data_IF_836414622017
#
_entry.id   IF_836414622017
#
_cell.length_a   1.000
_cell.length_b   1.000
_cell.length_c   1.000
_cell.angle_alpha   90.00
_cell.angle_beta   90.00
_cell.angle_gamma   90.00
#
_symmetry.space_group_name_H-M   'P 1'
#
loop_
_entity.id
_entity.type
_entity.pdbx_description
1 polymer ?
#
# COMPACT_ATOMS: atom_id res chain seq x y z
N UNK A 1 47.79 29.12 -2.03
CA UNK A 1 49.09 29.84 -1.60
C UNK A 1 48.23 29.65 -0.44
N UNK A 2 49.30 29.41 0.33
CA UNK A 2 49.75 29.48 2.08
C UNK A 2 48.85 29.41 3.04
N UNK A 3 48.31 28.58 3.98
CA UNK A 3 49.10 28.06 4.88
C UNK A 3 49.14 29.59 5.91
N UNK A 4 48.42 29.56 7.15
CA UNK A 4 49.32 29.25 8.26
C UNK A 4 48.68 28.63 9.80
N UNK A 5 49.20 28.12 10.20
CA UNK A 5 48.46 27.33 11.43
C UNK A 5 49.14 28.06 12.66
N UNK A 6 48.68 28.30 14.20
CA UNK A 6 48.95 28.54 15.35
C UNK A 6 48.30 27.93 16.56
N UNK A 7 48.57 26.72 17.18
CA UNK A 7 48.11 26.95 18.49
C UNK A 7 49.30 27.63 19.56
N UNK A 8 49.28 27.75 20.80
CA UNK A 8 49.38 26.97 21.84
C UNK A 8 48.47 26.93 23.53
N UNK A 9 48.84 25.64 23.98
CA UNK A 9 49.20 25.67 25.62
C UNK A 9 48.51 25.85 26.56
N UNK A 10 47.75 24.65 26.99
CA UNK A 10 48.33 24.33 28.59
C UNK A 10 47.94 25.13 29.49
N UNK A 11 46.95 25.23 30.71
CA UNK A 11 47.53 25.14 32.02
C UNK A 11 46.22 23.99 32.65
N UNK A 12 47.64 22.97 33.51
CA UNK A 12 46.94 22.55 34.43
C UNK A 12 46.65 22.90 35.68
N UNK A 13 45.59 22.66 36.71
CA UNK A 13 45.90 22.72 37.91
C UNK A 13 45.04 21.52 38.21
N UNK A 14 45.58 20.85 39.74
CA UNK A 14 45.34 19.69 40.01
C UNK A 14 44.60 20.42 41.58
N UNK A 15 43.49 20.00 42.33
CA UNK A 15 42.73 19.83 43.22
C UNK A 15 41.70 18.89 43.23
N UNK A 16 41.66 18.06 44.20
CA UNK A 16 41.46 17.64 45.57
C UNK A 16 40.64 16.53 45.99
N UNK A 17 40.91 15.27 46.14
CA UNK A 17 39.79 14.33 46.21
C UNK A 17 38.98 14.72 47.56
N UNK A 18 37.55 14.50 47.68
CA UNK A 18 37.18 14.55 48.61
C UNK A 18 35.78 13.22 48.44
N UNK A 19 36.27 12.37 48.57
CA UNK A 19 35.45 10.99 49.01
C UNK A 19 33.97 11.21 49.73
N UNK A 20 32.90 10.99 49.09
CA UNK A 20 31.45 11.24 49.96
C UNK A 20 30.74 9.56 49.58
N UNK A 21 30.78 8.66 50.31
CA UNK A 21 30.28 7.79 50.40
C UNK A 21 28.38 7.99 50.49
N UNK A 22 27.92 7.54 49.01
CA UNK A 22 26.43 8.19 49.01
C UNK A 22 26.11 6.55 49.05
N UNK A 23 25.41 6.19 49.83
CA UNK A 23 24.65 4.86 50.07
C UNK A 23 24.23 4.70 48.61
N UNK A 24 24.31 3.27 48.14
CA UNK A 24 23.29 3.02 47.01
C UNK A 24 22.11 2.02 47.59
N UNK A 25 20.96 2.62 47.51
CA UNK A 25 19.43 2.20 47.44
C UNK A 25 19.67 1.40 46.39
N UNK A 26 19.05 -0.10 46.73
CA UNK A 26 18.88 -0.91 45.57
C UNK A 26 17.86 -0.54 44.25
N UNK A 27 18.48 0.21 43.33
CA UNK A 27 17.14 0.31 42.09
C UNK A 27 16.53 -1.12 41.98
N UNK A 28 15.17 -0.92 41.67
CA UNK A 28 14.48 -1.24 41.44
C UNK A 28 14.69 -1.71 39.57
N UNK A 29 14.64 -2.81 39.40
CA UNK A 29 14.96 -3.62 37.84
C UNK A 29 14.20 -2.45 36.73
N UNK A 30 14.67 -1.89 36.10
CA UNK A 30 13.88 -0.84 34.89
C UNK A 30 13.18 -2.32 33.98
N UNK A 31 11.88 -2.35 33.74
CA UNK A 31 11.96 -3.14 32.62
C UNK A 31 12.44 -3.00 31.30
N UNK A 32 13.06 -3.65 30.89
CA UNK A 32 14.09 -4.25 30.39
C UNK A 32 13.55 -4.79 28.91
N UNK A 33 12.72 -3.43 27.60
CA UNK A 33 12.05 -3.46 26.68
C UNK A 33 13.30 -3.75 25.65
N UNK A 34 13.21 -5.58 25.87
CA UNK A 34 14.05 -6.07 24.72
C UNK A 34 13.69 -5.72 23.44
N UNK A 35 14.08 -4.61 22.69
CA UNK A 35 13.45 -3.79 21.40
C UNK A 35 14.28 -5.41 20.16
N UNK A 36 12.50 -6.16 20.23
CA UNK A 36 13.26 -7.08 18.76
C UNK A 36 13.34 -6.11 17.77
N UNK A 37 15.10 -6.55 17.61
CA UNK A 37 15.20 -5.96 15.68
C UNK A 37 14.11 -6.85 14.99
N UNK A 38 13.31 -6.27 14.34
CA UNK A 38 12.46 -6.68 13.44
C UNK A 38 13.51 -7.23 11.70
N UNK A 39 13.73 -8.93 12.70
CA UNK A 39 14.34 -10.02 11.60
C UNK A 39 13.48 -9.82 10.35
N UNK A 40 14.70 -9.26 9.46
CA UNK A 40 14.18 -9.15 7.94
C UNK A 40 14.62 -10.38 7.64
N UNK A 41 13.72 -11.36 7.26
CA UNK A 41 14.27 -12.62 6.76
C UNK A 41 15.22 -12.55 5.34
N UNK A 42 16.65 -12.59 5.55
CA UNK A 42 17.15 -12.70 4.30
C UNK A 42 17.37 -14.27 3.51
N UNK A 43 17.38 -14.43 2.33
CA UNK A 43 17.90 -15.66 1.91
C UNK A 43 16.29 -15.82 1.11
N UNK A 44 16.35 -17.41 0.20
CA UNK A 44 14.86 -17.65 -0.34
C UNK A 44 14.20 -18.19 0.31
N UNK A 45 12.41 -17.51 0.23
CA UNK A 45 11.87 -18.12 1.31
C UNK A 45 10.72 -18.53 0.78
N UNK A 46 10.19 -19.70 1.69
CA UNK A 46 9.31 -20.61 0.85
C UNK A 46 8.31 -20.21 0.31
N UNK A 47 7.79 -19.06 0.32
CA UNK A 47 6.75 -18.28 -0.88
C UNK A 47 5.33 -18.08 0.01
N UNK A 48 4.75 -17.77 -0.51
CA UNK A 48 2.86 -17.28 -0.26
C UNK A 48 1.96 -18.87 -0.42
N UNK A 49 1.08 -18.71 0.87
CA UNK A 49 0.19 -19.77 0.61
C UNK A 49 -0.62 -19.42 -0.31
N UNK A 50 -1.84 -20.53 -1.29
CA UNK A 50 -2.55 -20.32 -2.43
C UNK A 50 -3.52 -21.28 -1.66
N UNK A 51 -4.97 -19.92 -1.40
CA UNK A 51 -6.31 -20.54 -1.32
C UNK A 51 -6.43 -21.60 -2.55
N UNK A 52 -7.60 -22.76 -2.30
CA UNK A 52 -8.23 -23.21 -3.42
C UNK A 52 -8.99 -22.93 -3.34
N UNK A 53 -10.11 -22.83 -4.87
CA UNK A 53 -11.70 -22.87 -4.47
C UNK A 53 -11.35 -23.96 -5.42
N UNK A 54 -12.78 -24.62 -5.29
CA UNK A 54 -12.93 -25.86 -6.24
C UNK A 54 -14.82 -26.16 -6.49
N UNK A 55 -14.55 -26.76 -7.76
CA UNK A 55 -16.00 -27.03 -8.18
C UNK A 55 -15.98 -27.93 -8.95
N UNK A 56 -16.15 -29.28 -8.58
CA UNK A 56 -15.81 -30.83 -8.90
C UNK A 56 -14.77 -31.17 -9.76
N UNK A 57 -14.22 -31.15 -10.50
CA UNK A 57 -12.70 -31.44 -11.05
C UNK A 57 -11.99 -30.14 -11.41
N UNK A 58 -12.51 -28.81 -11.55
CA UNK A 58 -12.01 -27.26 -11.58
C UNK A 58 -11.87 -26.74 -10.29
N UNK A 59 -10.21 -26.40 -10.27
CA UNK A 59 -9.46 -25.42 -9.15
C UNK A 59 -9.00 -24.35 -9.63
N UNK A 60 -9.75 -22.92 -8.57
CA UNK A 60 -8.93 -21.54 -9.15
C UNK A 60 -8.14 -21.92 -7.70
N UNK A 61 -6.84 -21.32 -7.94
CA UNK A 61 -5.68 -21.07 -6.99
C UNK A 61 -5.57 -19.54 -6.79
N UNK A 62 -5.30 -19.12 -6.00
CA UNK A 62 -5.78 -18.13 -5.39
C UNK A 62 -4.54 -17.10 -4.60
N UNK A 63 -3.25 -16.54 -5.50
CA UNK A 63 -2.49 -15.61 -4.34
C UNK A 63 -2.53 -14.74 -3.88
N UNK A 64 -2.74 -14.53 -2.63
CA UNK A 64 -2.90 -13.84 -1.75
C UNK A 64 -1.95 -12.87 -1.51
N UNK A 65 -1.80 -11.45 -2.45
CA UNK A 65 -0.52 -10.63 -2.26
C UNK A 65 -1.09 -9.35 -1.04
N UNK A 66 0.62 -9.06 -0.18
CA UNK A 66 0.56 -8.25 0.68
C UNK A 66 1.26 -7.11 0.27
N UNK A 67 0.91 -6.05 0.72
CA UNK A 67 1.70 -5.06 0.29
C UNK A 67 1.69 -3.89 1.38
N UNK A 68 2.44 -3.05 2.02
CA UNK A 68 3.63 -2.61 0.89
C UNK A 68 4.45 -4.34 1.13
N UNK A 69 5.54 -4.11 0.88
CA UNK A 69 6.70 -5.39 0.33
C UNK A 69 8.01 -4.72 0.28
N UNK A 70 9.17 -5.52 1.15
CA UNK A 70 10.38 -5.04 1.04
C UNK A 70 11.21 -4.88 -0.88
N UNK A 71 11.72 -3.95 -1.10
CA UNK A 71 11.74 -3.47 -2.50
C UNK A 71 12.85 -4.75 -2.82
N UNK A 72 13.40 -5.71 -2.36
CA UNK A 72 14.40 -6.62 -3.17
C UNK A 72 14.22 -7.70 -2.34
N UNK A 73 12.71 -8.01 -2.39
CA UNK A 73 12.31 -9.47 -1.14
C UNK A 73 12.55 -10.54 -2.17
N UNK A 74 13.03 -11.18 -2.03
CA UNK A 74 13.02 -12.76 -3.08
C UNK A 74 12.31 -13.82 -1.86
N UNK A 75 11.36 -14.22 -2.66
CA UNK A 75 10.61 -15.56 -2.56
C UNK A 75 10.90 -16.47 -3.73
N UNK A 76 10.34 -17.59 -3.23
CA UNK A 76 10.28 -19.01 -3.71
C UNK A 76 8.90 -19.01 -4.92
N UNK A 77 9.27 -18.48 -6.25
CA UNK A 77 8.29 -17.88 -7.07
C UNK A 77 8.20 -19.59 -8.00
N UNK A 78 8.82 -20.36 -7.89
CA UNK A 78 8.70 -21.55 -8.71
C UNK A 78 7.52 -22.27 -8.48
N UNK A 79 6.89 -22.93 -7.20
CA UNK A 79 6.00 -23.45 -7.04
C UNK A 79 4.75 -22.43 -7.86
N UNK A 80 4.33 -21.85 -7.59
CA UNK A 80 3.46 -20.84 -8.00
C UNK A 80 3.68 -20.83 -9.60
N UNK A 81 4.99 -20.12 -10.28
CA UNK A 81 5.67 -20.60 -11.90
C UNK A 81 4.90 -21.77 -12.19
N UNK A 82 5.00 -22.80 -11.88
CA UNK A 82 4.70 -24.38 -12.23
C UNK A 82 3.34 -24.08 -12.30
N UNK A 83 2.55 -23.83 -11.26
CA UNK A 83 0.90 -23.41 -11.48
C UNK A 83 0.61 -22.92 -12.41
N UNK A 84 1.54 -21.87 -12.86
CA UNK A 84 0.94 -20.73 -13.77
C UNK A 84 0.97 -21.60 -15.20
N UNK A 85 2.07 -22.44 -15.53
CA UNK A 85 2.57 -23.01 -16.67
C UNK A 85 1.17 -23.89 -16.58
N UNK A 86 0.85 -24.98 -16.32
CA UNK A 86 -0.17 -25.78 -15.71
C UNK A 86 -1.41 -25.48 -16.33
N UNK A 87 -1.27 -24.26 -15.91
CA UNK A 87 -3.19 -23.26 -15.92
C UNK A 87 -3.64 -23.32 -17.34
N UNK A 88 -4.93 -23.15 -17.54
CA UNK A 88 -5.60 -22.73 -18.68
C UNK A 88 -5.19 -20.87 -18.55
N UNK A 89 -5.49 -20.81 -17.14
CA UNK A 89 -5.39 -18.86 -17.37
C UNK A 89 -5.38 -18.13 -15.69
N UNK A 90 -4.43 -17.24 -16.23
CA UNK A 90 -4.00 -16.33 -14.83
C UNK A 90 -5.52 -15.05 -14.78
N UNK A 91 -5.65 -14.92 -13.89
CA UNK A 91 -6.84 -14.26 -13.39
C UNK A 91 -6.12 -12.81 -12.80
N UNK A 92 -6.16 -11.84 -13.05
CA UNK A 92 -5.54 -10.45 -12.46
C UNK A 92 -6.88 -9.91 -11.45
N UNK A 93 -5.71 -9.12 -10.36
CA UNK A 93 -7.05 -8.12 -9.66
C UNK A 93 -7.77 -7.63 -10.74
N UNK A 94 -9.25 -7.36 -10.01
CA UNK A 94 -9.76 -5.83 -11.14
C UNK A 94 -9.13 -4.57 -10.97
N UNK A 95 -9.07 -4.50 -12.40
CA UNK A 95 -8.82 -2.67 -12.39
C UNK A 95 -9.72 -1.68 -13.37
N UNK A 96 -9.13 -0.36 -13.09
CA UNK A 96 -9.69 0.85 -13.66
C UNK A 96 -9.21 1.05 -14.49
N UNK A 97 -10.00 1.14 -15.75
CA UNK A 97 -9.40 1.80 -17.27
C UNK A 97 -10.14 3.19 -17.35
N UNK A 98 -9.55 4.17 -17.87
CA UNK A 98 -9.88 5.44 -17.69
C UNK A 98 -9.99 5.83 -19.44
N UNK A 99 -11.17 6.02 -19.93
CA UNK A 99 -11.67 5.77 -21.63
C UNK A 99 -11.69 7.63 -21.45
N UNK A 100 -10.83 8.34 -22.49
CA UNK A 100 -11.15 9.79 -22.89
C UNK A 100 -10.91 9.59 -24.09
N UNK A 101 -11.90 10.13 -24.96
CA UNK A 101 -11.57 10.54 -26.43
C UNK A 101 -10.90 11.48 -26.60
N UNK A 102 -9.43 11.87 -26.24
CA UNK A 102 -8.30 12.61 -26.10
C UNK A 102 -6.75 12.37 -26.86
N UNK A 103 -6.69 13.04 -28.40
CA UNK A 103 -5.73 13.28 -28.90
C UNK A 103 -4.17 13.69 -27.69
N UNK A 104 -3.18 13.51 -28.27
CA UNK A 104 -1.52 13.03 -28.23
C UNK A 104 -1.67 14.89 -26.82
N UNK A 105 -1.26 15.86 -28.11
CA UNK A 105 -1.67 17.35 -28.13
C UNK A 105 -2.12 17.94 -26.72
N UNK A 106 -4.01 17.18 -26.54
CA UNK A 106 -4.85 17.43 -25.63
C UNK A 106 -4.23 16.67 -24.39
N UNK A 107 -3.94 15.88 -24.40
CA UNK A 107 -3.31 14.60 -23.06
C UNK A 107 -1.86 16.07 -22.20
N UNK A 108 -1.15 16.38 -23.17
CA UNK A 108 -0.33 17.43 -22.89
C UNK A 108 -0.69 18.63 -22.20
N UNK A 109 -1.44 18.86 -22.73
CA UNK A 109 -2.68 20.64 -22.37
C UNK A 109 -3.07 20.30 -21.14
N UNK A 110 -3.46 19.19 -20.45
CA UNK A 110 -4.27 18.84 -19.40
C UNK A 110 -3.06 18.58 -18.21
N UNK A 111 -1.67 19.00 -18.26
CA UNK A 111 -0.81 18.57 -17.82
C UNK A 111 -0.59 19.35 -16.38
N UNK A 112 -0.83 20.86 -17.00
CA UNK A 112 -0.84 22.13 -15.77
C UNK A 112 -2.45 21.87 -15.25
N UNK A 113 -3.30 21.17 -15.35
CA UNK A 113 -4.52 21.84 -14.73
C UNK A 113 -4.57 20.49 -13.77
N UNK A 114 -3.90 19.41 -14.04
CA UNK A 114 -3.61 18.62 -13.08
C UNK A 114 -2.55 18.92 -11.94
N UNK A 115 -2.18 19.15 -12.51
CA UNK A 115 -0.87 19.61 -11.48
C UNK A 115 -1.63 20.79 -10.42
N UNK A 116 -2.17 22.06 -11.01
CA UNK A 116 -3.08 22.35 -9.47
C UNK A 116 -4.02 21.74 -9.45
N UNK A 117 -4.89 20.91 -9.95
CA UNK A 117 -6.25 19.77 -8.75
C UNK A 117 -5.20 18.72 -7.85
N UNK A 118 -3.73 19.31 -7.65
CA UNK A 118 -3.42 18.51 -6.63
C UNK A 118 -3.57 19.34 -5.60
N UNK A 119 -3.35 20.70 -5.78
CA UNK A 119 -3.33 21.78 -4.56
C UNK A 119 -4.95 22.16 -3.80
N UNK A 120 -4.45 22.43 -2.74
CA UNK A 120 -5.79 23.27 -2.07
C UNK A 120 -6.79 24.15 -2.97
N UNK A 121 -8.09 24.39 -3.37
CA UNK A 121 -9.04 24.39 -4.50
C UNK A 121 -8.54 26.43 -3.88
N UNK A 122 -8.66 26.71 -2.88
CA UNK A 122 -8.41 28.06 -2.55
C UNK A 122 -7.02 28.59 -2.42
N UNK A 123 -6.43 27.98 -2.48
CA UNK A 123 -4.77 28.28 -2.31
C UNK A 123 -4.35 28.21 -0.96
N UNK A 124 -4.92 27.85 0.12
CA UNK A 124 -4.99 27.82 1.50
C UNK A 124 -4.08 26.46 1.53
N UNK A 125 -3.02 26.66 3.09
CA UNK A 125 -2.03 26.12 3.17
C UNK A 125 -2.64 25.23 3.73
N UNK A 126 -2.02 23.50 4.42
CA UNK A 126 -2.49 22.45 4.37
C UNK A 126 -3.27 22.81 6.14
N UNK A 127 -2.35 23.60 6.61
CA UNK A 127 -2.92 23.52 8.25
C UNK A 127 -4.27 24.25 8.49
N UNK A 128 -4.81 24.80 7.08
CA UNK A 128 -5.74 25.35 7.68
C UNK A 128 -7.16 24.46 7.08
N UNK A 129 -6.80 23.67 6.59
CA UNK A 129 -7.18 22.32 5.76
C UNK A 129 -7.61 21.15 6.72
N UNK A 130 -6.86 21.15 7.86
CA UNK A 130 -6.99 19.73 8.71
C UNK A 130 -7.16 20.25 10.34
N UNK A 131 -7.62 19.45 10.95
CA UNK A 131 -7.62 20.06 12.67
C UNK A 131 -6.37 20.49 12.87
N UNK A 132 -5.89 21.33 13.94
CA UNK A 132 -4.87 21.75 14.63
C UNK A 132 -4.13 20.36 15.08
N UNK A 133 -4.76 19.43 15.40
CA UNK A 133 -3.97 18.12 16.32
C UNK A 133 -3.30 17.49 15.01
N UNK A 134 -4.17 17.19 14.23
CA UNK A 134 -3.38 16.64 12.66
C UNK A 134 -2.40 16.93 12.08
N UNK A 135 -2.70 18.61 12.67
CA UNK A 135 -1.76 19.42 11.57
C UNK A 135 -0.04 19.50 12.48
N UNK A 136 0.09 18.95 13.50
CA UNK A 136 0.98 18.77 14.76
C UNK A 136 1.63 17.39 14.64
N UNK A 137 0.97 16.42 14.16
CA UNK A 137 1.27 15.21 13.97
C UNK A 137 1.90 15.00 12.64
N UNK A 138 1.21 16.10 11.80
CA UNK A 138 1.97 15.94 10.60
C UNK A 138 2.99 16.71 10.16
N UNK A 139 3.55 17.60 10.90
CA UNK A 139 5.16 18.47 11.13
C UNK A 139 5.93 17.56 11.22
N UNK A 140 5.81 16.42 12.54
CA UNK A 140 6.53 15.66 13.27
C UNK A 140 7.08 14.33 11.84
N UNK A 141 5.91 14.11 11.40
CA UNK A 141 6.11 12.78 9.94
C UNK A 141 7.09 14.02 8.98
N UNK A 142 6.38 15.08 8.49
CA UNK A 142 7.11 15.28 7.38
C UNK A 142 8.56 15.76 8.06
N UNK A 143 9.07 16.41 8.97
CA UNK A 143 10.02 16.81 9.48
C UNK A 143 11.01 15.31 9.10
N UNK A 144 10.70 13.76 9.33
CA UNK A 144 11.01 12.93 9.27
C UNK A 144 11.50 12.39 7.75
N UNK A 145 10.57 12.30 7.09
CA UNK A 145 10.07 12.22 5.85
C UNK A 145 10.18 12.68 4.45
N UNK A 146 9.86 14.15 4.65
CA UNK A 146 9.80 15.07 3.57
C UNK A 146 10.66 16.37 4.24
N UNK A 147 11.23 16.53 5.00
CA UNK A 147 12.68 17.72 5.62
C UNK A 147 11.58 19.05 5.44
N UNK A 148 12.52 19.76 4.68
CA UNK A 148 11.90 20.91 4.72
C UNK A 148 11.05 21.87 3.82
N UNK A 149 10.47 20.74 2.77
CA UNK A 149 9.62 20.77 1.56
C UNK A 149 8.43 21.85 1.77
N UNK A 150 8.62 23.15 1.05
CA UNK A 150 7.39 23.73 1.35
C UNK A 150 6.24 23.64 0.59
N UNK A 151 6.10 22.97 -0.87
CA UNK A 151 5.31 23.29 -1.97
C UNK A 151 4.71 22.10 -1.34
N UNK A 152 4.93 21.17 -0.62
CA UNK A 152 4.18 20.07 -0.09
C UNK A 152 2.50 20.66 0.41
N UNK A 153 2.94 21.30 1.57
CA UNK A 153 1.78 22.33 2.54
C UNK A 153 0.60 23.10 1.81
N UNK A 154 0.63 23.66 0.60
CA UNK A 154 -0.01 23.55 -0.80
C UNK A 154 -1.04 22.85 -0.93
N UNK A 155 -0.79 21.24 -0.47
CA UNK A 155 -1.27 20.08 -1.96
C UNK A 155 -2.60 19.75 -0.88
N UNK A 156 -3.91 19.19 -1.20
CA UNK A 156 -4.67 18.32 -0.37
C UNK A 156 -4.41 17.39 0.36
N UNK A 157 -4.62 17.62 1.69
CA UNK A 157 -4.53 16.39 2.41
C UNK A 157 -4.29 15.09 1.80
N UNK A 158 -4.87 15.08 1.35
CA UNK A 158 -5.07 13.40 0.46
C UNK A 158 -3.53 13.65 -0.04
N UNK A 159 -3.67 14.14 -0.74
CA UNK A 159 -2.08 14.21 -1.55
C UNK A 159 -0.80 14.89 -0.82
N UNK A 160 -0.87 15.35 0.17
CA UNK A 160 0.47 15.45 1.17
C UNK A 160 0.54 13.97 2.09
N UNK A 161 -0.65 13.96 2.27
CA UNK A 161 -0.73 12.21 2.79
C UNK A 161 0.10 11.29 2.14
N UNK A 162 -0.29 11.07 0.74
CA UNK A 162 0.28 10.15 -0.07
C UNK A 162 1.95 10.03 -0.47
N UNK A 163 2.39 11.57 -0.39
CA UNK A 163 3.47 12.38 -0.89
C UNK A 163 4.80 11.20 0.50
N UNK A 164 3.83 11.82 1.58
CA UNK A 164 4.51 11.43 2.68
C UNK A 164 4.16 9.62 3.47
N UNK A 165 3.76 9.20 2.49
CA UNK A 165 3.38 7.64 2.91
C UNK A 165 4.27 7.11 1.80
N UNK A 166 4.39 7.51 0.23
CA UNK A 166 5.61 7.18 -0.37
C UNK A 166 7.30 7.59 -0.16
N UNK A 167 7.19 8.19 0.71
CA UNK A 167 9.09 8.68 0.92
C UNK A 167 8.62 7.94 2.41
N UNK A 168 8.27 7.95 3.33
CA UNK A 168 8.00 6.65 4.41
C UNK A 168 8.30 5.62 3.92
N UNK A 169 7.38 4.75 3.13
CA UNK A 169 8.36 3.14 2.23
C UNK A 169 9.46 3.37 1.79
N UNK A 170 9.51 4.65 1.11
CA UNK A 170 11.30 4.70 0.35
C UNK A 170 12.32 4.91 1.40
N UNK A 171 12.18 5.69 2.16
CA UNK A 171 12.65 5.26 3.46
C UNK A 171 13.43 3.92 4.31
N UNK A 172 12.40 3.39 4.52
CA UNK A 172 12.10 1.79 5.09
C UNK A 172 12.53 0.61 4.17
N UNK A 173 12.88 1.06 3.30
CA UNK A 173 13.16 0.07 1.83
C UNK A 173 12.01 -0.79 1.46
N UNK A 174 10.55 -0.44 1.81
CA UNK A 174 9.66 -1.15 1.22
C UNK A 174 8.88 -0.21 0.22
N UNK A 175 8.08 -0.85 -0.38
CA UNK A 175 7.36 -0.94 -1.65
C UNK A 175 5.75 -0.96 -1.55
N UNK A 176 5.04 -0.16 -2.10
CA UNK A 176 3.45 -0.87 -2.92
C UNK A 176 3.78 -1.81 -4.33
N UNK A 177 4.91 -1.35 -5.15
CA UNK A 177 5.17 -1.67 -6.41
C UNK A 177 5.94 -3.12 -6.28
N UNK A 178 5.45 -4.29 -5.97
CA UNK A 178 6.00 -5.84 -5.99
C UNK A 178 6.07 -6.39 -6.79
N UNK A 179 6.93 -7.20 -7.41
CA UNK A 179 7.64 -8.00 -8.26
C UNK A 179 6.45 -9.02 -8.50
N UNK A 180 5.65 -9.42 -7.51
CA UNK A 180 4.75 -10.70 -7.80
C UNK A 180 3.83 -10.19 -9.31
N UNK A 181 3.26 -9.72 -9.18
CA UNK A 181 2.57 -9.74 -10.78
C UNK A 181 3.60 -9.83 -11.98
N UNK A 182 4.36 -8.89 -11.67
CA UNK A 182 5.62 -9.07 -13.10
C UNK A 182 6.01 -10.98 -13.39
N UNK A 183 6.41 -11.57 -12.10
CA UNK A 183 6.41 -12.35 -12.32
C UNK A 183 5.77 -13.48 -12.78
N UNK A 184 4.34 -13.53 -12.25
CA UNK A 184 3.40 -14.49 -13.15
C UNK A 184 3.03 -14.12 -14.51
N UNK A 185 3.02 -12.87 -14.64
CA UNK A 185 2.44 -12.70 -16.04
C UNK A 185 3.99 -13.01 -17.00
N UNK A 186 4.93 -13.15 -16.50
CA UNK A 186 6.74 -13.38 -17.63
C UNK A 186 6.05 -15.11 -17.14
N UNK A 187 5.59 -15.85 -16.46
CA UNK A 187 5.50 -16.84 -16.48
C UNK A 187 4.53 -17.81 -17.91
N UNK A 188 3.18 -16.42 -17.24
CA UNK A 188 1.80 -16.86 -18.48
C UNK A 188 2.41 -16.90 -19.64
N UNK A 189 2.91 -15.56 -20.26
CA UNK A 189 3.62 -15.49 -21.27
C UNK A 189 4.13 -16.32 -21.95
N UNK A 190 5.46 -16.78 -20.82
CA UNK A 190 6.41 -18.03 -21.57
C UNK A 190 5.65 -19.09 -21.53
N UNK A 191 4.59 -19.62 -21.57
CA UNK A 191 3.92 -20.68 -21.31
C UNK A 191 2.41 -20.68 -22.06
N UNK A 192 2.66 -19.99 -22.43
CA UNK A 192 1.16 -18.98 -23.70
C UNK A 192 0.18 -19.24 -22.98
N UNK A 193 -0.04 -18.75 -21.67
CA UNK A 193 -1.37 -19.52 -20.63
C UNK A 193 -1.98 -17.78 -20.77
N UNK A 194 -3.51 -18.10 -21.18
CA UNK A 194 -4.09 -16.96 -20.97
C UNK A 194 -4.37 -15.87 -20.24
N UNK A 195 -4.55 -14.72 -19.97
CA UNK A 195 -4.57 -13.99 -18.94
C UNK A 195 -5.81 -12.52 -19.11
N UNK A 196 -6.30 -13.20 -17.81
CA UNK A 196 -7.78 -12.06 -18.19
C UNK A 196 -7.33 -11.24 -17.14
N UNK A 197 -7.73 -9.78 -17.18
CA UNK A 197 -7.89 -8.92 -16.35
C UNK A 197 -9.26 -8.38 -16.19
N UNK A 198 -9.90 -8.35 -15.27
CA UNK A 198 -11.35 -7.84 -14.71
C UNK A 198 -10.75 -6.05 -14.72
N UNK A 199 -12.07 -5.40 -15.82
CA UNK A 199 -11.86 -4.15 -15.66
C UNK A 199 -13.27 -3.60 -15.73
N UNK A 200 -13.25 -1.90 -14.96
CA UNK A 200 -14.07 -1.53 -15.03
C UNK A 200 -14.23 0.02 -15.65
N UNK A 201 -14.90 0.33 -16.60
CA UNK A 201 -14.37 0.99 -17.81
C UNK A 201 -15.03 2.33 -16.98
N UNK A 202 -14.52 3.61 -16.74
CA UNK A 202 -15.15 4.93 -16.96
C UNK A 202 -14.63 5.77 -17.57
N UNK A 203 -15.67 5.90 -17.93
CA UNK A 203 -16.15 6.97 -19.53
C UNK A 203 -15.68 8.41 -19.22
N UNK A 204 -14.81 9.27 -19.48
CA UNK A 204 -14.46 10.89 -19.59
C UNK A 204 -14.67 11.50 -20.39
N UNK A 205 -16.01 12.00 -21.14
CA UNK A 205 -15.92 12.74 -22.38
C UNK A 205 -15.62 13.80 -22.17
N UNK A 206 -15.17 14.84 -21.37
CA UNK A 206 -14.43 15.97 -21.37
C UNK A 206 -13.75 15.90 -20.39
N UNK A 207 -12.26 15.19 -20.27
CA UNK A 207 -11.48 15.44 -18.89
C UNK A 207 -10.83 16.31 -18.71
N UNK A 208 -11.03 17.85 -19.36
CA UNK A 208 -10.91 19.36 -19.11
C UNK A 208 -11.38 19.91 -18.16
N UNK A 209 -13.23 19.50 -18.44
CA UNK A 209 -13.72 20.34 -17.40
C UNK A 209 -13.84 19.37 -16.29
N UNK A 210 -13.55 18.19 -16.32
CA UNK A 210 -13.22 17.13 -15.15
C UNK A 210 -12.31 17.07 -14.10
N UNK A 211 -11.48 17.59 -14.99
CA UNK A 211 -9.85 18.11 -13.93
C UNK A 211 -10.31 19.61 -13.38
N UNK A 212 -10.94 20.65 -14.07
CA UNK A 212 -11.39 21.68 -13.57
C UNK A 212 -12.18 21.69 -12.05
N UNK A 213 -13.26 20.94 -12.55
CA UNK A 213 -14.38 20.66 -11.57
C UNK A 213 -13.66 20.25 -9.78
N UNK A 214 -13.12 18.95 -10.29
CA UNK A 214 -12.20 18.26 -9.39
C UNK A 214 -11.25 19.39 -8.97
N UNK A 215 -10.45 20.26 -9.59
CA UNK A 215 -9.54 21.12 -8.74
C UNK A 215 -10.42 22.32 -8.24
N UNK A 216 -11.57 22.33 -8.07
CA UNK A 216 -12.37 23.21 -7.35
C UNK A 216 -13.30 23.02 -6.89
N UNK A 217 -13.09 21.79 -6.47
CA UNK A 217 -14.16 20.31 -5.29
C UNK A 217 -13.39 20.60 -4.54
N UNK A 218 -14.15 20.86 -3.09
CA UNK A 218 -13.44 20.08 -1.67
C UNK A 218 -14.01 18.96 -1.38
N UNK A 219 -12.53 18.47 -0.90
CA UNK A 219 -12.30 16.65 -0.78
C UNK A 219 -12.35 16.62 0.81
N UNK A 220 -13.51 15.29 1.41
CA UNK A 220 -13.49 15.43 2.95
C UNK A 220 -12.79 14.06 2.88
N UNK A 221 -11.55 14.48 2.81
CA UNK A 221 -10.52 13.51 3.25
C UNK A 221 -9.35 14.03 4.02
N UNK A 222 -10.04 14.64 5.30
CA UNK A 222 -9.50 14.37 6.58
C UNK A 222 -9.29 12.95 7.15
N UNK A 223 -10.04 12.24 7.00
CA UNK A 223 -10.35 10.96 7.56
C UNK A 223 -8.87 10.03 6.76
N UNK A 224 -8.40 10.28 5.58
CA UNK A 224 -7.44 9.75 4.85
C UNK A 224 -6.16 10.07 5.32
N UNK A 225 -6.44 11.31 5.44
CA UNK A 225 -5.02 12.12 6.10
C UNK A 225 -4.40 11.54 7.37
N UNK A 226 -5.61 11.07 7.82
CA UNK A 226 -5.57 10.86 9.70
C UNK A 226 -4.78 9.34 9.16
N UNK A 227 -5.79 8.79 9.33
CA UNK A 227 -5.33 7.46 8.96
C UNK A 227 -4.29 6.76 7.95
N UNK A 228 -3.44 7.71 7.15
CA UNK A 228 -2.09 7.76 6.77
C UNK A 228 -1.04 8.21 7.73
N UNK A 229 -1.40 9.37 8.62
CA UNK A 229 -0.31 9.66 9.85
C UNK A 229 -0.42 8.37 11.04
N UNK A 230 -1.92 7.82 11.49
CA UNK A 230 -1.42 6.77 12.14
C UNK A 230 -1.00 5.91 11.89
N UNK A 231 -0.73 5.07 9.99
CA UNK A 231 -0.31 3.93 9.71
C UNK A 231 0.96 4.56 10.16
N UNK A 232 1.46 5.60 9.77
CA UNK A 232 2.99 5.53 9.80
C UNK A 232 3.53 5.85 11.20
N UNK A 233 2.87 6.06 12.14
CA UNK A 233 3.34 6.14 13.79
C UNK A 233 3.15 4.73 14.35
N UNK A 234 2.20 3.83 13.78
CA UNK A 234 1.83 2.44 14.24
C UNK A 234 1.94 1.28 13.79
N UNK A 235 2.14 1.21 12.35
CA UNK A 235 1.73 0.27 11.60
C UNK A 235 3.16 0.05 10.80
N UNK A 236 3.91 0.72 10.80
CA UNK A 236 5.31 0.46 10.22
C UNK A 236 5.64 -0.66 10.72
N UNK A 237 6.32 -1.43 11.71
CA UNK A 237 6.82 -2.71 12.25
C UNK A 237 5.36 -3.53 12.06
N UNK A 238 4.29 -3.51 11.93
CA UNK A 238 3.14 -4.58 11.53
C UNK A 238 3.72 -4.78 9.51
N UNK A 239 3.75 -3.69 8.80
CA UNK A 239 3.61 -3.88 7.96
C UNK A 239 5.44 -4.46 7.38
N UNK A 240 6.28 -4.89 7.94
CA UNK A 240 7.35 -5.41 8.16
C UNK A 240 7.37 -6.90 8.65
N UNK A 241 6.41 -7.17 9.55
CA UNK A 241 5.54 -8.70 10.16
C UNK A 241 5.12 -9.25 9.11
N UNK A 242 4.05 -8.35 8.11
CA UNK A 242 3.14 -9.01 7.61
C UNK A 242 4.04 -9.35 5.80
N UNK A 243 4.69 -8.92 5.98
CA UNK A 243 5.75 -8.78 4.56
C UNK A 243 6.70 -9.98 4.83
N UNK A 244 6.86 -10.41 5.63
CA UNK A 244 7.69 -11.81 6.59
C UNK A 244 6.85 -13.04 6.52
N UNK A 245 5.92 -12.72 7.31
CA UNK A 245 4.69 -13.51 7.24
C UNK A 245 4.19 -13.96 5.95
N UNK A 246 3.80 -13.47 5.08
CA UNK A 246 4.23 -13.48 3.69
C UNK A 246 4.82 -14.31 3.16
N UNK A 247 5.48 -14.04 3.02
CA UNK A 247 7.09 -14.54 2.42
C UNK A 247 7.27 -16.39 2.91
N UNK A 248 7.23 -16.48 4.01
CA UNK A 248 7.00 -17.45 4.66
C UNK A 248 6.23 -18.77 4.29
N UNK A 249 4.79 -17.90 4.18
CA UNK A 249 3.92 -18.64 4.18
C UNK A 249 2.86 -19.11 5.31
N UNK A 250 2.98 -18.09 6.44
CA UNK A 250 2.67 -18.17 7.42
C UNK A 250 1.29 -17.67 7.46
N UNK A 251 0.33 -17.78 7.31
CA UNK A 251 -1.12 -17.59 6.75
C UNK A 251 -1.78 -16.95 8.37
N UNK A 252 -1.84 -17.38 9.73
CA UNK A 252 -2.12 -17.51 10.85
C UNK A 252 -1.75 -16.24 10.87
N UNK A 253 -0.08 -15.87 11.20
CA UNK A 253 0.19 -14.41 11.48
C UNK A 253 0.09 -13.55 10.48
N UNK A 254 -0.45 -13.77 9.22
CA UNK A 254 -1.15 -12.30 8.28
C UNK A 254 -2.59 -12.77 8.73
N UNK A 255 -3.25 -13.62 9.44
CA UNK A 255 -4.58 -13.31 10.09
C UNK A 255 -4.86 -12.78 11.11
N UNK A 256 -3.63 -12.78 12.42
CA UNK A 256 -3.87 -11.74 13.87
C UNK A 256 -2.67 -10.82 13.45
N UNK A 257 -2.37 -10.17 12.28
CA UNK A 257 -1.62 -8.65 12.40
C UNK A 257 -2.84 -8.12 11.93
N UNK A 258 -2.84 -6.51 12.43
CA UNK A 258 -3.35 -5.48 11.95
C UNK A 258 -3.59 -5.44 10.45
N UNK A 259 -4.63 -4.74 9.85
CA UNK A 259 -4.77 -4.80 8.02
C UNK A 259 -5.64 -3.18 8.45
N UNK A 260 -4.88 -2.14 8.18
CA UNK A 260 -5.62 -0.89 8.02
C UNK A 260 -6.11 -0.66 6.93
N UNK A 261 -7.29 -0.45 6.61
CA UNK A 261 -7.60 -0.12 5.10
C UNK A 261 -7.16 1.47 4.98
N UNK A 262 -6.14 1.84 4.84
CA UNK A 262 -5.94 3.21 4.65
C UNK A 262 -6.34 3.72 3.27
N UNK A 263 -5.94 2.59 2.59
CA UNK A 263 -6.48 2.15 0.97
C UNK A 263 -8.23 2.57 0.30
N UNK A 264 -8.94 2.06 1.17
CA UNK A 264 -10.28 2.16 1.04
C UNK A 264 -10.65 3.54 1.52
N UNK A 265 -10.24 3.74 2.67
CA UNK A 265 -10.31 5.17 3.47
C UNK A 265 -10.18 6.34 2.64
N UNK A 266 -8.80 6.22 1.75
CA UNK A 266 -8.29 7.47 0.68
C UNK A 266 -9.20 7.27 -0.33
N UNK A 267 -9.41 6.09 -0.79
CA UNK A 267 -10.42 5.92 -2.53
C UNK A 267 -11.72 6.62 -2.28
N UNK A 268 -12.78 6.19 -0.47
CA UNK A 268 -13.93 6.58 -0.49
C UNK A 268 -13.95 8.17 -0.02
N UNK A 269 -12.60 8.68 0.05
CA UNK A 269 -12.81 10.21 0.30
C UNK A 269 -12.60 11.08 -1.16
N UNK A 270 -12.35 10.46 -2.26
CA UNK A 270 -12.38 10.27 -3.90
C UNK A 270 -13.72 10.27 -4.27
N UNK A 271 -13.94 9.11 -4.54
CA UNK A 271 -15.34 8.54 -4.73
C UNK A 271 -16.78 9.08 -3.97
N UNK A 272 -16.73 9.95 -3.08
CA UNK A 272 -17.86 10.59 -2.30
C UNK A 272 -17.96 12.46 -3.07
N UNK A 273 -17.03 12.28 -4.10
CA UNK A 273 -17.21 13.69 -4.77
C UNK A 273 -18.22 13.80 -5.77
N UNK A 274 -19.36 14.70 -5.70
CA UNK A 274 -20.07 15.23 -6.86
C UNK A 274 -19.31 15.22 -8.42
N UNK A 275 -18.08 14.96 -8.66
CA UNK A 275 -17.43 14.42 -9.90
C UNK A 275 -17.20 12.95 -9.81
N UNK A 276 -17.29 12.02 -9.16
CA UNK A 276 -17.16 10.72 -8.94
C UNK A 276 -18.87 10.10 -9.35
N UNK A 277 -19.61 10.99 -8.54
CA UNK A 277 -21.01 10.30 -8.24
C UNK A 277 -21.87 10.57 -10.01
N UNK A 278 -21.55 11.98 -10.34
CA UNK A 278 -21.84 12.29 -11.78
C UNK A 278 -20.95 11.57 -12.94
N UNK A 279 -20.23 10.50 -12.43
CA UNK A 279 -19.52 9.61 -13.74
C UNK A 279 -19.75 8.34 -13.41
N UNK A 280 -20.82 8.27 -12.63
CA UNK A 280 -20.83 6.31 -11.88
C UNK A 280 -19.83 5.87 -11.19
N UNK A 281 -19.08 6.65 -10.35
CA UNK A 281 -18.06 6.06 -9.74
C UNK A 281 -18.45 5.89 -8.39
N UNK A 282 -19.39 6.60 -7.76
CA UNK A 282 -19.58 6.00 -6.13
C UNK A 282 -19.33 4.91 -5.72
N UNK A 283 -19.70 3.58 -6.40
CA UNK A 283 -20.07 1.86 -6.25
C UNK A 283 -18.85 1.62 -6.86
N UNK A 284 -17.89 2.01 -7.05
CA UNK A 284 -16.69 1.46 -8.38
C UNK A 284 -15.96 0.30 -7.30
N UNK A 285 -15.88 0.63 -5.94
CA UNK A 285 -15.53 -0.89 -5.15
C UNK A 285 -16.05 -1.65 -5.68
N UNK A 286 -17.83 -1.35 -5.29
CA UNK A 286 -18.57 -2.94 -5.49
C UNK A 286 -18.85 -2.98 -6.85
N UNK A 287 -18.49 -3.07 -7.78
CA UNK A 287 -18.53 -2.87 -9.10
C UNK A 287 -17.16 -3.87 -9.55
N UNK A 288 -16.00 -3.44 -8.86
CA UNK A 288 -14.73 -4.08 -9.18
C UNK A 288 -15.09 -5.18 -8.82
N UNK A 289 -15.04 -5.61 -7.15
CA UNK A 289 -15.44 -6.86 -6.93
C UNK A 289 -16.86 -8.00 -7.01
N UNK A 290 -17.65 -7.20 -7.68
CA UNK A 290 -18.55 -8.23 -8.75
C UNK A 290 -18.07 -8.47 -10.15
N UNK A 291 -17.28 -7.46 -10.68
CA UNK A 291 -16.81 -7.71 -12.04
C UNK A 291 -15.71 -8.84 -12.41
N UNK A 292 -14.60 -9.24 -10.59
CA UNK A 292 -13.69 -10.12 -10.37
C UNK A 292 -14.41 -11.02 -9.73
N UNK A 293 -15.57 -11.16 -9.38
CA UNK A 293 -16.26 -12.73 -9.27
C UNK A 293 -16.97 -12.93 -10.34
N UNK A 294 -17.53 -12.51 -11.06
CA UNK A 294 -18.20 -13.02 -12.77
C UNK A 294 -16.75 -13.42 -13.07
N UNK A 295 -15.82 -12.59 -13.23
CA UNK A 295 -14.75 -13.67 -14.57
C UNK A 295 -13.75 -15.01 -13.66
N UNK A 296 -14.46 -14.75 -12.06
CA UNK A 296 -13.99 -16.37 -11.28
C UNK A 296 -14.70 -17.41 -11.49
N UNK A 297 -15.97 -17.07 -11.83
CA UNK A 297 -17.18 -17.82 -11.71
C UNK A 297 -17.01 -18.44 -13.56
N UNK A 298 -16.46 -17.23 -14.39
CA UNK A 298 -16.36 -18.39 -15.54
C UNK A 298 -15.37 -18.97 -15.71
N UNK A 299 -14.13 -18.87 -14.78
CA UNK A 299 -12.82 -19.55 -15.24
C UNK A 299 -13.08 -20.46 -14.24
N UNK A 300 -13.98 -20.76 -13.34
CA UNK A 300 -14.29 -22.18 -12.88
C UNK A 300 -15.29 -23.16 -13.76
N UNK A 301 -15.81 -22.62 -14.12
CA UNK A 301 -16.98 -23.21 -15.49
C UNK A 301 -16.19 -23.66 -16.80
N UNK A 302 -15.14 -22.93 -16.92
CA UNK A 302 -14.45 -23.29 -18.06
C UNK A 302 -13.13 -24.14 -18.24
N UNK A 303 -11.91 -24.06 -16.70
CA UNK A 303 -11.20 -24.40 -17.14
C UNK A 303 -10.85 -25.34 -15.94
N UNK A 304 -10.09 -26.14 -16.14
CA UNK A 304 -9.80 -27.19 -15.40
C UNK A 304 -8.78 -26.91 -13.90
N UNK A 305 -7.76 -25.97 -14.05
CA UNK A 305 -7.37 -24.74 -13.41
C UNK A 305 -7.04 -23.63 -13.69
N UNK A 306 -7.35 -22.58 -13.42
CA UNK A 306 -6.83 -21.14 -12.98
C UNK A 306 -6.20 -21.02 -11.73
N UNK A 307 -5.31 -19.64 -12.22
CA UNK A 307 -4.10 -18.96 -10.75
C UNK A 307 -4.93 -17.33 -11.20
N UNK A 308 -5.25 -17.02 -10.00
CA UNK A 308 -5.93 -15.87 -9.84
C UNK A 308 -4.65 -15.16 -8.81
N UNK A 309 -4.66 -14.05 -8.39
CA UNK A 309 -3.85 -12.88 -7.71
C UNK A 309 -4.74 -11.79 -7.06
N UNK A 310 -4.74 -11.74 -5.56
CA UNK A 310 -6.04 -11.03 -5.54
C UNK A 310 -5.48 -10.32 -4.09
N UNK A 311 -5.51 -9.23 -3.58
CA UNK A 311 -4.77 -8.51 -2.06
C UNK A 311 -5.57 -9.36 -0.79
N UNK A 312 -4.93 -9.70 0.14
CA UNK A 312 -4.97 -10.26 1.11
C UNK A 312 -6.31 -9.97 1.76
N UNK A 313 -6.11 -8.14 1.76
CA UNK A 313 -7.38 -7.30 2.40
C UNK A 313 -8.79 -7.71 1.93
N UNK A 314 -8.49 -8.26 0.50
CA UNK A 314 -9.79 -8.32 -0.05
C UNK A 314 -10.57 -9.75 -0.30
N UNK A 315 -9.68 -10.51 0.02
CA UNK A 315 -9.85 -12.05 0.18
C UNK A 315 -10.51 -12.27 1.45
N UNK A 316 -9.62 -11.61 2.58
CA UNK A 316 -10.14 -12.15 3.59
C UNK A 316 -11.49 -10.95 4.18
N UNK A 317 -11.63 -11.55 5.57
CA UNK A 317 -13.22 -11.10 6.00
C UNK A 317 -14.53 -11.36 5.81
N UNK A 318 -15.72 -11.27 6.39
CA UNK A 318 -17.14 -11.55 6.36
C UNK A 318 -17.74 -10.90 4.82
N UNK A 319 -17.04 -10.11 4.40
CA UNK A 319 -17.41 -9.31 3.13
C UNK A 319 -16.58 -9.14 1.88
N UNK A 320 -15.13 -10.89 2.24
CA UNK A 320 -14.19 -10.81 1.89
C UNK A 320 -14.55 -11.38 0.22
N UNK A 321 -13.83 -11.64 -0.88
CA UNK A 321 -13.91 -12.71 -1.88
C UNK A 321 -13.96 -14.02 -1.38
N UNK A 322 -13.39 -14.79 -0.59
CA UNK A 322 -13.05 -15.93 -0.27
C UNK A 322 -14.77 -16.25 0.50
N UNK A 323 -15.48 -15.39 1.25
CA UNK A 323 -17.01 -15.52 1.53
C UNK A 323 -17.49 -15.42 0.57
N UNK A 324 -17.59 -14.29 -0.39
CA UNK A 324 -18.60 -14.72 -1.57
C UNK A 324 -18.77 -15.53 -2.24
N UNK A 325 -17.18 -16.30 -2.76
CA UNK A 325 -17.30 -18.04 -3.67
C UNK A 325 -18.16 -18.90 -2.45
N UNK A 326 -17.66 -19.02 -1.20
CA UNK A 326 -18.34 -19.58 -0.45
C UNK A 326 -19.72 -19.83 -0.76
N UNK A 327 -20.57 -18.74 -0.64
CA UNK A 327 -21.90 -18.23 -0.85
C UNK A 327 -22.47 -18.56 -2.15
N UNK A 328 -22.03 -18.53 -2.89
CA UNK A 328 -21.85 -19.56 -3.96
C UNK A 328 -21.41 -20.81 -4.66
N UNK A 329 -21.61 -21.68 -3.39
CA UNK A 329 -21.63 -22.76 -3.27
C UNK A 329 -20.07 -23.66 -3.78
N UNK A 330 -19.00 -22.68 -3.55
CA UNK A 330 -17.79 -23.43 -4.13
C UNK A 330 -16.76 -23.49 -2.65
N UNK A 331 -16.12 -24.48 -2.46
CA UNK A 331 -15.61 -25.09 -1.82
C UNK A 331 -14.56 -24.60 -1.28
N UNK A 332 -13.53 -23.86 -0.52
CA UNK A 332 -12.75 -22.96 -0.24
C UNK A 332 -11.79 -24.02 0.75
N UNK A 333 -10.66 -23.94 0.49
CA UNK A 333 -9.84 -24.39 1.30
C UNK A 333 -8.67 -23.63 1.43
N UNK A 334 -7.93 -23.03 3.05
CA UNK A 334 -7.06 -22.28 3.11
C UNK A 334 -6.00 -23.11 3.08
N UNK A 335 -4.81 -22.16 2.42
CA UNK A 335 -3.12 -22.64 2.48
C UNK A 335 -2.67 -23.57 3.90
N UNK A 336 -2.09 -24.83 3.51
CA UNK A 336 -1.39 -25.49 4.41
C UNK A 336 -0.36 -25.10 4.99
#
# INVERSE_FOLDING_TARGET
MKTFALFPAVLMLAFGNVSAQETVDPASPEPTTTRMETLVVSGNQPGPGLWRVSRDDHDLWILGTVSPLPKRMQWESGKVERLVARSQELLAQPSVTVSAKVGFFARLALIPTALRARNNPDGKPLQEQVSAALYQRWLVQKKRYLGRSRSIEKRRPIMAATKLYEEALDDNKLSERTRIWSVLRKSAKRNKVTMTVPMVTIEIADPKAALKEFATTTLEDEACFETTLTRLETDMENMKARANAWAVGDVQALLDLPHPDQRGVCADALLATAVAEKRGMSDLRAQLRARWLEAADEALLKNESTVAVMAIESLLGDDGILAALRERGYTVQAPE
#
